data_IF_091698928481
#
_entry.id   IF_091698928481
#
_cell.length_a   1.000
_cell.length_b   1.000
_cell.length_c   1.000
_cell.angle_alpha   90.00
_cell.angle_beta   90.00
_cell.angle_gamma   90.00
#
_symmetry.space_group_name_H-M   'P 1'
#
loop_
_entity.id
_entity.type
_entity.pdbx_description
1 polymer ?
#
# COMPACT_ATOMS: atom_id res chain seq x y z
N UNK A 1 -14.36 -11.40 14.75
CA UNK A 1 -13.00 -10.58 14.59
C UNK A 1 -12.64 -10.34 12.93
N UNK A 2 -11.73 -9.58 13.10
CA UNK A 2 -11.41 -9.20 11.47
C UNK A 2 -10.00 -9.11 11.04
N UNK A 3 -9.59 -10.08 10.82
CA UNK A 3 -8.37 -10.91 10.94
C UNK A 3 -7.62 -10.23 9.78
N UNK A 4 -6.40 -9.52 9.45
CA UNK A 4 -5.55 -9.67 8.47
C UNK A 4 -4.22 -10.08 8.41
N UNK A 5 -4.02 -10.78 7.61
CA UNK A 5 -2.43 -11.67 7.23
C UNK A 5 -1.52 -10.43 6.30
N UNK A 6 -0.72 -10.31 7.14
CA UNK A 6 0.50 -9.46 6.30
C UNK A 6 1.50 -10.04 5.54
N UNK A 7 1.73 -10.03 4.70
CA UNK A 7 2.63 -10.65 3.43
C UNK A 7 3.39 -9.37 2.95
N UNK A 8 4.86 -9.99 3.24
CA UNK A 8 6.05 -9.16 3.38
C UNK A 8 6.85 -9.86 1.94
N UNK A 9 7.01 -9.35 0.70
CA UNK A 9 7.58 -9.62 -0.44
C UNK A 9 8.84 -9.00 -0.98
N UNK A 10 9.68 -9.60 -0.91
CA UNK A 10 11.22 -9.12 -1.73
C UNK A 10 11.87 -8.19 -0.58
N UNK A 11 13.04 -7.55 -0.58
CA UNK A 11 13.87 -6.80 0.23
C UNK A 11 12.92 -5.61 0.61
N UNK A 12 12.33 -4.83 0.01
CA UNK A 12 11.73 -3.52 0.42
C UNK A 12 10.18 -3.72 1.07
N UNK A 13 9.63 -5.21 0.56
CA UNK A 13 8.57 -5.27 1.73
C UNK A 13 8.60 -6.26 2.49
N UNK A 14 10.02 -6.69 2.74
CA UNK A 14 10.54 -7.20 3.97
C UNK A 14 10.83 -5.90 5.10
N UNK A 15 11.36 -4.94 4.68
CA UNK A 15 12.66 -3.85 5.34
C UNK A 15 11.17 -2.98 5.90
N UNK A 16 10.01 -2.75 5.35
CA UNK A 16 8.56 -1.83 5.57
C UNK A 16 7.90 -2.07 6.19
N UNK A 17 7.72 -4.05 6.15
CA UNK A 17 7.22 -4.58 7.20
C UNK A 17 7.57 -4.72 8.60
N UNK A 18 8.78 -4.75 8.63
CA UNK A 18 9.56 -4.80 9.76
C UNK A 18 9.53 -3.81 10.53
N UNK A 19 9.45 -2.45 9.95
CA UNK A 19 9.54 -1.05 10.70
C UNK A 19 7.55 -0.68 11.14
N UNK A 20 7.16 -1.68 9.90
CA UNK A 20 5.36 -1.35 10.68
C UNK A 20 5.09 -2.42 11.46
N UNK A 21 5.78 -3.64 11.71
CA UNK A 21 5.21 -4.29 13.23
C UNK A 21 6.49 -4.06 14.25
N UNK A 22 7.46 -3.65 14.25
CA UNK A 22 7.62 -2.40 15.48
C UNK A 22 7.10 -1.36 15.96
N UNK A 23 6.51 -0.73 15.01
CA UNK A 23 5.27 0.45 14.85
C UNK A 23 4.08 0.15 15.74
N UNK A 24 3.65 -1.22 15.50
CA UNK A 24 2.44 -1.70 15.27
C UNK A 24 2.89 -2.32 17.37
N UNK A 25 3.54 -2.87 17.04
CA UNK A 25 4.06 -3.57 18.24
C UNK A 25 4.36 -2.35 19.58
N UNK A 26 5.20 -1.06 19.14
CA UNK A 26 5.15 0.17 20.43
C UNK A 26 3.95 0.63 20.13
N UNK A 27 2.97 0.53 19.55
CA UNK A 27 1.59 0.79 20.02
C UNK A 27 0.45 0.31 20.73
N UNK A 28 0.65 -1.14 21.16
CA UNK A 28 0.03 -2.05 21.77
C UNK A 28 0.81 -2.64 22.63
N UNK A 29 1.79 -1.76 23.20
CA UNK A 29 2.43 -2.15 24.23
C UNK A 29 3.48 -3.73 24.35
N UNK A 30 3.61 -4.47 22.91
CA UNK A 30 4.15 -5.74 23.10
C UNK A 30 5.96 -5.42 22.31
N UNK A 31 6.55 -6.10 24.01
CA UNK A 31 7.56 -6.65 24.12
C UNK A 31 8.57 -7.16 22.63
N UNK A 32 9.45 -6.91 21.97
CA UNK A 32 10.19 -7.86 20.67
C UNK A 32 10.30 -9.15 21.30
N UNK A 33 10.10 -9.90 22.43
CA UNK A 33 9.42 -11.66 22.58
C UNK A 33 8.06 -11.76 22.82
N UNK A 34 7.47 -10.64 22.43
CA UNK A 34 5.98 -11.21 21.84
C UNK A 34 5.32 -10.91 23.50
N UNK A 35 5.49 -10.76 24.48
CA UNK A 35 4.71 -10.27 25.70
C UNK A 35 4.40 -8.94 25.85
N UNK A 36 3.07 -8.70 25.95
CA UNK A 36 2.28 -7.57 26.65
C UNK A 36 2.86 -7.12 28.11
N UNK A 37 3.31 -6.09 27.78
CA UNK A 37 3.98 -5.22 28.61
C UNK A 37 3.06 -3.85 29.19
N UNK A 38 2.06 -3.48 28.32
CA UNK A 38 0.82 -2.57 28.59
C UNK A 38 -0.05 -2.35 29.64
N UNK A 39 -0.78 -1.97 30.25
CA UNK A 39 -1.38 -1.64 31.21
C UNK A 39 -2.85 -1.39 30.73
N UNK A 40 -3.29 -0.82 29.26
CA UNK A 40 -4.52 -1.12 29.52
C UNK A 40 -4.89 -1.82 28.17
N UNK A 41 -6.61 -1.91 29.06
CA UNK A 41 -7.39 -2.67 28.24
C UNK A 41 -7.86 -2.74 27.37
N UNK A 42 -7.66 -1.69 26.43
CA UNK A 42 -7.69 -0.78 25.21
C UNK A 42 -6.96 -1.82 23.97
N UNK A 43 -5.80 -1.81 24.51
CA UNK A 43 -4.87 -1.90 23.37
C UNK A 43 -4.86 -3.74 23.08
N UNK A 44 -5.71 -4.30 24.31
CA UNK A 44 -5.94 -5.61 24.06
C UNK A 44 -7.28 -6.17 23.24
N UNK A 45 -8.00 -5.26 23.12
CA UNK A 45 -9.64 -5.23 22.59
C UNK A 45 -9.86 -5.90 21.61
N UNK A 46 -8.57 -5.14 20.48
CA UNK A 46 -8.62 -5.88 19.08
C UNK A 46 -7.21 -5.66 18.86
N UNK A 47 -6.79 -6.93 19.54
CA UNK A 47 -5.28 -7.08 19.22
C UNK A 47 -5.12 -8.14 17.87
N UNK A 48 -6.26 -9.10 18.06
CA UNK A 48 -6.92 -10.56 17.07
C UNK A 48 -6.76 -9.94 15.46
N UNK A 49 -6.72 -9.00 15.10
CA UNK A 49 -6.83 -8.24 14.00
C UNK A 49 -5.18 -8.20 13.07
N UNK A 50 -4.25 -8.61 14.12
CA UNK A 50 -2.79 -8.74 13.45
C UNK A 50 -2.08 -9.86 14.33
N UNK A 51 -2.81 -9.75 15.70
CA UNK A 51 -1.76 -10.58 16.27
C UNK A 51 -2.77 -12.34 16.77
N UNK A 52 -2.06 -13.18 16.56
CA UNK A 52 -2.34 -14.59 17.38
C UNK A 52 -1.85 -14.78 19.00
N UNK A 53 -2.54 -15.25 19.60
CA UNK A 53 -2.25 -15.53 20.67
C UNK A 53 -1.72 -16.91 21.08
N UNK A 54 -0.53 -17.08 21.29
CA UNK A 54 0.01 -18.52 21.13
C UNK A 54 0.06 -19.07 22.81
N UNK A 55 0.15 -18.31 23.86
CA UNK A 55 0.22 -18.96 24.75
C UNK A 55 -0.13 -17.45 26.00
N UNK A 56 -0.76 -17.53 27.02
CA UNK A 56 -0.94 -17.01 28.01
C UNK A 56 -0.79 -15.59 28.01
N UNK A 57 -0.52 -14.09 27.27
CA UNK A 57 0.02 -13.50 27.31
C UNK A 57 1.23 -13.11 26.06
N UNK A 58 1.11 -13.60 25.70
CA UNK A 58 2.73 -13.98 24.24
C UNK A 58 1.68 -14.21 22.62
N UNK A 59 2.22 -12.51 21.98
CA UNK A 59 1.41 -12.61 20.75
C UNK A 59 2.38 -12.79 19.70
N UNK A 60 1.92 -13.23 18.56
CA UNK A 60 2.92 -13.63 17.46
C UNK A 60 2.17 -12.91 16.09
N UNK A 61 2.69 -11.75 15.80
CA UNK A 61 2.21 -11.49 14.26
C UNK A 61 1.68 -12.25 13.40
N UNK A 62 0.67 -12.13 12.86
CA UNK A 62 -0.17 -12.66 11.44
C UNK A 62 1.01 -12.34 10.20
N UNK A 63 1.89 -12.73 9.95
CA UNK A 63 2.44 -12.14 8.96
C UNK A 63 3.49 -13.21 8.33
N UNK A 64 3.84 -13.44 7.13
CA UNK A 64 4.40 -14.09 6.17
C UNK A 64 5.61 -13.70 5.60
N UNK A 65 6.97 -13.79 5.51
CA UNK A 65 7.78 -13.11 5.23
C UNK A 65 8.94 -13.64 3.97
N UNK A 66 8.40 -13.41 2.77
CA UNK A 66 9.22 -14.14 1.65
C UNK A 66 10.12 -13.21 0.93
N UNK A 67 11.35 -13.91 0.51
CA UNK A 67 12.34 -13.29 0.25
C UNK A 67 13.13 -14.41 -0.79
N UNK A 68 13.66 -14.27 -1.96
CA UNK A 68 14.58 -15.17 -2.94
C UNK A 68 16.02 -14.91 -2.10
N UNK A 69 16.10 -13.60 -1.67
CA UNK A 69 17.37 -12.93 -0.84
C UNK A 69 17.46 -13.70 0.09
N UNK A 70 18.09 -14.38 0.96
CA UNK A 70 18.48 -15.29 2.10
C UNK A 70 18.80 -13.53 3.53
N UNK A 71 19.33 -13.02 2.53
CA UNK A 71 20.13 -11.43 3.50
C UNK A 71 19.59 -10.84 4.14
N UNK A 72 18.46 -10.61 3.12
CA UNK A 72 17.56 -9.63 4.07
C UNK A 72 16.39 -10.33 5.41
N UNK A 73 16.14 -11.66 4.93
CA UNK A 73 15.61 -12.59 6.18
C UNK A 73 16.27 -12.89 7.33
N UNK A 74 17.84 -13.11 6.71
CA UNK A 74 19.04 -13.45 7.60
C UNK A 74 19.01 -11.89 8.47
N UNK A 75 19.11 -10.67 8.52
CA UNK A 75 19.00 -9.59 9.10
C UNK A 75 18.04 -9.46 9.60
N UNK A 76 16.95 -9.71 9.45
CA UNK A 76 15.41 -9.59 10.36
C UNK A 76 15.62 -10.59 11.25
N UNK A 77 15.95 -11.48 11.31
CA UNK A 77 16.25 -12.73 12.05
C UNK A 77 17.15 -12.48 12.91
N UNK A 78 18.52 -11.76 12.72
CA UNK A 78 19.79 -11.48 13.87
C UNK A 78 18.89 -10.08 14.88
N UNK A 79 17.62 -9.33 14.37
CA UNK A 79 16.81 -8.27 14.69
C UNK A 79 16.41 -8.68 15.74
N UNK A 80 16.34 -7.77 16.84
CA UNK A 80 15.38 -7.86 17.99
C UNK A 80 13.92 -8.54 17.97
N UNK A 81 13.72 -7.44 16.99
CA UNK A 81 11.83 -8.19 16.36
C UNK A 81 12.00 -9.44 15.77
N UNK A 82 13.24 -9.80 15.64
CA UNK A 82 13.60 -11.36 14.75
C UNK A 82 12.77 -12.26 15.29
N UNK A 83 12.72 -12.61 16.25
CA UNK A 83 11.63 -13.37 17.85
C UNK A 83 10.98 -13.40 17.61
N UNK A 84 9.70 -12.35 17.57
CA UNK A 84 8.58 -12.26 17.54
C UNK A 84 7.74 -13.06 16.57
N UNK A 85 7.99 -13.37 15.06
CA UNK A 85 7.77 -13.94 14.18
C UNK A 85 7.76 -15.68 14.01
N UNK A 86 7.11 -16.22 13.49
CA UNK A 86 6.75 -17.73 13.84
C UNK A 86 7.83 -17.82 13.05
N UNK A 87 9.08 -18.83 13.19
CA UNK A 87 10.14 -19.47 12.35
C UNK A 87 9.57 -19.96 11.04
N UNK A 88 8.39 -20.24 11.18
CA UNK A 88 8.22 -21.11 10.01
C UNK A 88 7.35 -20.42 8.79
N UNK A 89 7.05 -19.30 8.99
CA UNK A 89 6.51 -18.43 8.22
C UNK A 89 7.73 -17.40 7.09
N UNK A 90 8.99 -17.97 7.77
CA UNK A 90 10.40 -17.19 6.70
C UNK A 90 10.60 -18.23 5.49
N UNK A 91 10.24 -17.57 4.59
CA UNK A 91 10.26 -18.44 3.49
C UNK A 91 11.45 -18.02 2.47
N UNK A 92 12.52 -18.60 2.11
CA UNK A 92 13.54 -18.11 1.46
C UNK A 92 14.15 -19.23 0.17
N UNK A 93 13.84 -18.51 -0.82
CA UNK A 93 14.14 -19.12 -2.11
C UNK A 93 15.71 -20.19 -1.71
N UNK A 94 15.83 -20.85 -3.02
CA UNK A 94 16.94 -21.89 -2.97
C UNK A 94 18.02 -20.85 -2.77
N UNK A 95 19.20 -21.30 -1.66
CA UNK A 95 20.39 -20.95 -1.90
C UNK A 95 21.37 -21.27 -3.10
N UNK A 96 21.33 -22.33 -3.94
CA UNK A 96 21.82 -22.63 -5.06
C UNK A 96 21.58 -21.29 -6.51
N UNK A 97 20.41 -21.37 -6.70
CA UNK A 97 19.99 -20.90 -7.85
C UNK A 97 19.83 -19.42 -7.87
N UNK A 98 20.15 -19.08 -6.33
CA UNK A 98 20.24 -17.25 -6.01
C UNK A 98 21.97 -16.67 -6.91
N UNK A 99 21.59 -17.17 -8.16
CA UNK A 99 23.01 -16.32 -8.97
C UNK A 99 22.85 -14.97 -8.58
N UNK A 100 24.30 -14.66 -8.17
CA UNK A 100 24.21 -13.12 -7.62
C UNK A 100 24.59 -11.84 -8.70
N UNK A 101 23.90 -12.54 -10.14
CA UNK A 101 23.96 -11.94 -11.13
C UNK A 101 22.54 -10.91 -11.10
N UNK A 102 23.44 -9.60 -11.53
CA UNK A 102 22.06 -8.54 -11.88
C UNK A 102 20.86 -9.11 -12.80
N UNK A 103 20.97 -9.89 -12.93
CA UNK A 103 20.06 -10.89 -13.91
C UNK A 103 18.86 -11.36 -13.67
N UNK A 104 18.99 -11.79 -12.16
CA UNK A 104 17.75 -12.42 -11.89
C UNK A 104 16.71 -11.54 -11.43
N UNK A 105 16.77 -10.40 -10.94
CA UNK A 105 16.09 -9.20 -10.79
C UNK A 105 15.08 -9.03 -11.79
N UNK A 106 14.71 -9.92 -12.49
CA UNK A 106 13.32 -9.75 -13.59
C UNK A 106 11.90 -10.42 -13.14
N UNK A 107 11.37 -9.80 -13.83
CA UNK A 107 9.51 -10.18 -13.14
C UNK A 107 9.42 -11.87 -13.80
N UNK A 108 10.07 -12.50 -14.76
CA UNK A 108 9.51 -13.67 -15.18
C UNK A 108 10.20 -14.11 -14.31
N UNK A 109 11.99 -14.21 -14.05
CA UNK A 109 12.38 -15.49 -13.26
C UNK A 109 11.60 -15.34 -11.46
N UNK A 110 11.20 -14.16 -11.47
CA UNK A 110 10.83 -13.98 -9.76
C UNK A 110 9.39 -14.91 -9.99
N UNK A 111 8.68 -14.90 -11.28
CA UNK A 111 7.14 -15.20 -11.44
C UNK A 111 7.21 -16.63 -11.98
N UNK A 112 7.71 -16.78 -13.04
CA UNK A 112 7.92 -18.61 -13.39
C UNK A 112 9.11 -19.76 -13.22
N UNK A 113 10.18 -18.64 -12.53
CA UNK A 113 11.28 -20.29 -12.36
C UNK A 113 11.26 -20.33 -10.92
N UNK A 114 11.82 -18.92 -9.81
CA UNK A 114 11.66 -19.37 -8.25
C UNK A 114 10.19 -19.15 -7.88
N UNK A 115 9.52 -18.17 -8.35
CA UNK A 115 8.39 -18.00 -7.64
C UNK A 115 7.50 -19.62 -7.29
N UNK A 116 7.25 -20.32 -8.28
CA UNK A 116 7.19 -21.87 -8.31
C UNK A 116 7.77 -22.72 -7.93
N UNK A 117 8.82 -22.47 -7.31
CA UNK A 117 9.59 -23.46 -6.34
C UNK A 117 9.40 -23.18 -4.98
N UNK A 118 8.39 -21.89 -4.71
CA UNK A 118 9.12 -21.32 -3.43
C UNK A 118 7.13 -21.93 -2.94
N UNK A 119 6.03 -21.63 -3.93
CA UNK A 119 4.61 -21.42 -4.32
C UNK A 119 4.08 -22.28 -3.09
N UNK A 120 4.15 -23.46 -3.16
CA UNK A 120 3.69 -24.17 -1.97
C UNK A 120 3.90 -24.18 -1.06
N UNK A 121 5.39 -23.83 -0.15
CA UNK A 121 5.58 -23.58 1.04
C UNK A 121 4.95 -21.99 1.75
N UNK A 122 4.84 -21.16 0.36
CA UNK A 122 4.48 -19.59 0.71
C UNK A 122 2.63 -20.02 0.90
N UNK A 123 1.88 -20.84 0.28
CA UNK A 123 0.67 -21.11 0.82
C UNK A 123 0.18 -22.00 1.51
N UNK A 124 1.11 -22.77 1.89
CA UNK A 124 1.44 -23.29 3.30
C UNK A 124 1.22 -22.83 4.36
N UNK A 125 2.14 -21.87 4.77
CA UNK A 125 2.29 -20.60 5.66
C UNK A 125 1.22 -19.77 5.93
N UNK A 126 0.91 -19.49 4.43
CA UNK A 126 -0.64 -18.42 4.14
C UNK A 126 -2.06 -19.68 4.87
N UNK A 127 -2.05 -20.75 4.17
CA UNK A 127 -2.65 -21.50 4.58
C UNK A 127 -2.96 -21.98 6.31
N UNK A 128 -1.94 -21.96 6.50
CA UNK A 128 -1.88 -22.28 8.38
C UNK A 128 -2.70 -21.02 9.31
N UNK A 129 -1.35 -20.04 9.29
CA UNK A 129 -2.28 -18.48 9.52
C UNK A 129 -3.70 -18.10 8.91
N UNK A 130 -4.17 -18.88 8.04
CA UNK A 130 -5.89 -18.73 8.04
C UNK A 130 -6.35 -19.50 8.42
N UNK A 131 -5.87 -21.09 8.66
CA UNK A 131 -6.67 -21.85 9.89
C UNK A 131 -6.70 -21.14 11.07
N UNK A 132 -6.04 -20.13 11.59
CA UNK A 132 -5.24 -19.75 13.15
C UNK A 132 -6.24 -18.48 13.09
N UNK A 133 -7.21 -18.00 12.44
CA UNK A 133 -7.95 -17.05 12.02
C UNK A 133 -9.80 -17.64 12.12
N UNK A 134 -10.01 -16.79 12.89
CA UNK A 134 -11.87 -16.50 13.18
C UNK A 134 -12.39 -16.61 12.26
N UNK A 135 -12.65 -15.24 11.73
CA UNK A 135 -12.80 -14.87 10.55
C UNK A 135 -11.99 -13.46 9.81
N UNK A 136 -11.23 -14.27 9.07
CA UNK A 136 -10.23 -13.50 7.88
C UNK A 136 -11.03 -12.65 7.11
N UNK A 137 -10.44 -11.64 7.12
CA UNK A 137 -10.85 -10.59 6.09
C UNK A 137 -10.23 -10.13 5.08
N UNK A 138 -9.11 -10.59 5.06
CA UNK A 138 -8.16 -10.12 3.80
C UNK A 138 -6.99 -10.13 4.19
N UNK A 139 -6.23 -9.81 3.29
CA UNK A 139 -4.52 -10.04 3.03
C UNK A 139 -3.84 -8.29 3.28
N UNK A 140 -3.11 -7.85 3.60
CA UNK A 140 -1.90 -6.66 3.74
C UNK A 140 -0.76 -7.18 2.80
N UNK A 141 -0.67 -7.00 1.82
CA UNK A 141 0.78 -6.62 0.86
C UNK A 141 1.90 -6.02 1.08
N UNK A 142 2.87 -5.58 1.55
CA UNK A 142 4.06 -4.92 1.15
C UNK A 142 5.01 -5.65 0.45
N UNK A 143 5.15 -4.77 -1.06
CA UNK A 143 6.21 -5.44 -1.74
C UNK A 143 6.74 -4.23 -2.80
N UNK A 144 7.75 -4.11 -3.70
CA UNK A 144 7.95 -3.20 -4.32
C UNK A 144 8.14 -3.38 -6.33
N UNK A 145 7.53 -2.61 -6.89
CA UNK A 145 7.18 -3.17 -8.22
C UNK A 145 8.65 -3.32 -8.97
N UNK A 146 9.86 -2.76 -8.99
CA UNK A 146 10.97 -3.03 -9.78
C UNK A 146 11.67 -3.54 -9.68
N UNK A 147 11.78 -4.58 -8.33
CA UNK A 147 12.62 -5.99 -8.59
C UNK A 147 12.23 -6.69 -8.84
N UNK A 148 12.48 -8.28 -9.15
CA UNK A 148 12.21 -9.41 -9.65
C UNK A 148 11.43 -10.35 -8.44
N UNK A 149 11.51 -10.29 -7.58
CA UNK A 149 10.77 -11.12 -6.07
C UNK A 149 9.70 -10.22 -6.10
N UNK A 150 9.44 -8.41 -5.43
CA UNK A 150 8.65 -8.06 -5.25
C UNK A 150 7.76 -7.64 -6.48
N UNK A 151 8.42 -7.55 -7.56
CA UNK A 151 6.86 -7.69 -8.60
C UNK A 151 6.41 -9.65 -9.10
N UNK A 152 7.82 -10.07 -9.58
CA UNK A 152 7.34 -11.44 -9.49
C UNK A 152 6.42 -12.34 -8.94
N UNK A 153 7.43 -12.30 -7.68
CA UNK A 153 6.98 -13.43 -6.86
C UNK A 153 5.36 -12.86 -6.04
N UNK A 154 5.58 -11.79 -5.87
CA UNK A 154 4.00 -10.85 -5.65
C UNK A 154 2.75 -11.84 -6.37
N UNK A 155 2.85 -11.17 -7.62
CA UNK A 155 1.98 -11.21 -8.48
C UNK A 155 1.74 -13.11 -8.75
N UNK A 156 2.73 -13.79 -8.57
CA UNK A 156 2.42 -15.20 -8.30
C UNK A 156 1.15 -15.64 -7.66
N UNK A 157 1.90 -15.14 -6.30
CA UNK A 157 1.50 -15.44 -5.00
C UNK A 157 -0.31 -15.31 -4.89
N UNK A 158 -0.16 -13.65 -5.55
CA UNK A 158 -1.34 -12.69 -5.76
C UNK A 158 -2.53 -13.81 -6.57
N UNK A 159 -2.13 -14.57 -7.46
CA UNK A 159 -2.72 -15.12 -8.36
C UNK A 159 -3.55 -16.31 -7.67
N UNK A 160 -2.58 -16.91 -7.09
CA UNK A 160 -3.30 -18.16 -6.39
C UNK A 160 -4.24 -18.01 -5.26
N UNK A 161 -3.99 -16.48 -4.52
CA UNK A 161 -4.80 -15.88 -2.99
C UNK A 161 -6.26 -15.87 -3.87
N UNK A 162 -6.31 -15.57 -5.77
CA UNK A 162 -7.44 -14.96 -5.75
C UNK A 162 -7.94 -16.24 -6.31
N UNK A 163 -7.60 -17.20 -6.57
CA UNK A 163 -8.11 -18.37 -6.86
C UNK A 163 -9.07 -19.25 -5.54
N UNK A 164 -7.71 -19.24 -4.16
CA UNK A 164 -8.24 -20.00 -2.71
C UNK A 164 -8.76 -19.11 -1.99
N UNK A 165 -8.88 -17.52 -2.04
CA UNK A 165 -9.44 -16.72 -1.25
C UNK A 165 -10.36 -15.51 -1.94
N UNK A 166 -11.05 -15.68 -2.90
CA UNK A 166 -11.69 -14.82 -3.62
C UNK A 166 -12.69 -13.97 -3.15
N UNK A 167 -13.15 -13.99 -1.97
CA UNK A 167 -13.78 -13.36 -0.75
C UNK A 167 -13.06 -12.48 -0.07
N UNK A 168 -12.02 -12.56 0.35
CA UNK A 168 -10.92 -12.09 1.06
C UNK A 168 -10.56 -10.84 0.27
N UNK A 169 -10.40 -9.46 0.95
CA UNK A 169 -10.18 -8.56 0.87
C UNK A 169 -8.07 -8.47 0.27
N UNK A 170 -7.81 -8.07 -1.35
CA UNK A 170 -6.47 -7.85 -1.35
C UNK A 170 -6.03 -6.62 -1.45
N UNK A 171 -5.21 -6.38 -0.25
CA UNK A 171 -5.01 -4.83 -0.23
C UNK A 171 -3.49 -4.84 -0.45
N UNK A 172 -2.49 -3.57 -1.10
CA UNK A 172 -1.04 -3.83 -1.03
C UNK A 172 -0.69 -2.51 -0.97
N UNK A 173 0.42 -2.43 0.00
CA UNK A 173 1.02 -1.10 -0.22
C UNK A 173 2.24 -1.24 -1.39
N UNK A 174 2.83 -0.80 -2.73
CA UNK A 174 3.23 -1.23 -3.41
C UNK A 174 4.56 0.10 -3.76
N UNK A 175 5.46 -0.15 -3.40
CA UNK A 175 6.79 0.77 -3.67
C UNK A 175 6.80 0.95 -5.37
N UNK A 176 6.42 1.89 -5.86
CA UNK A 176 6.64 2.25 -7.60
C UNK A 176 8.11 2.86 -8.12
N UNK A 177 8.67 1.98 -8.82
CA UNK A 177 10.24 2.61 -9.01
C UNK A 177 10.00 4.01 -9.54
N UNK A 178 10.94 4.61 -9.30
CA UNK A 178 11.14 6.49 -9.67
C UNK A 178 11.51 6.22 -10.97
N UNK A 179 10.53 7.29 -11.91
CA UNK A 179 11.19 7.30 -13.27
C UNK A 179 12.30 9.16 -13.39
N UNK A 180 12.58 9.61 -12.16
CA UNK A 180 13.32 10.54 -11.96
C UNK A 180 14.29 10.69 -13.04
N UNK A 181 14.65 11.86 -13.74
CA UNK A 181 16.08 11.85 -14.63
C UNK A 181 16.28 10.94 -15.79
N UNK A 182 14.67 10.15 -16.23
CA UNK A 182 14.65 10.13 -17.69
C UNK A 182 15.58 8.61 -18.04
N UNK A 183 16.37 8.07 -16.98
CA UNK A 183 17.09 6.89 -16.92
C UNK A 183 16.94 5.80 -15.88
N UNK A 184 15.51 4.93 -16.14
CA UNK A 184 15.30 4.39 -14.99
C UNK A 184 15.88 3.01 -15.87
N UNK A 185 16.20 1.92 -14.91
CA UNK A 185 16.53 0.47 -15.58
C UNK A 185 15.93 0.34 -16.12
N UNK A 186 16.32 -0.12 -17.58
CA UNK A 186 15.11 -1.20 -18.05
C UNK A 186 14.39 -2.74 -17.33
N UNK A 187 15.06 -2.95 -16.53
CA UNK A 187 14.40 -4.09 -16.04
C UNK A 187 13.45 -3.57 -15.19
N UNK A 188 13.70 -2.57 -14.01
CA UNK A 188 12.86 -1.62 -13.45
C UNK A 188 11.47 -0.88 -14.29
N UNK A 189 11.75 -0.79 -15.74
CA UNK A 189 10.54 -0.55 -16.29
C UNK A 189 9.48 -1.36 -16.89
N UNK A 190 10.17 -2.67 -16.93
CA UNK A 190 9.65 -3.75 -17.56
C UNK A 190 8.42 -4.22 -16.33
N UNK A 191 9.58 -4.66 -15.17
CA UNK A 191 8.91 -4.99 -14.24
C UNK A 191 7.52 -4.19 -13.43
N UNK A 192 8.13 -2.93 -13.36
CA UNK A 192 6.63 -1.88 -13.35
C UNK A 192 5.63 -2.24 -13.93
N UNK A 193 5.42 -2.09 -15.14
CA UNK A 193 4.43 -2.31 -15.85
C UNK A 193 3.76 -3.63 -15.96
N UNK A 194 4.72 -5.07 -15.73
CA UNK A 194 3.93 -6.22 -15.50
C UNK A 194 3.42 -6.33 -14.09
N UNK A 195 4.32 -5.66 -13.11
CA UNK A 195 3.22 -5.17 -11.97
C UNK A 195 1.84 -4.77 -11.95
N UNK A 196 1.79 -3.55 -12.50
CA UNK A 196 1.27 -2.68 -12.62
C UNK A 196 -0.22 -3.42 -13.70
N UNK A 197 -0.01 -4.24 -14.65
CA UNK A 197 -1.06 -4.90 -15.07
C UNK A 197 -1.81 -5.97 -14.57
N UNK A 198 -1.17 -6.28 -13.76
CA UNK A 198 -1.47 -7.69 -12.76
C UNK A 198 -2.41 -7.22 -11.70
N UNK A 199 -1.90 -6.28 -11.05
CA UNK A 199 -2.26 -5.50 -10.00
C UNK A 199 -3.50 -5.09 -10.38
N UNK A 200 -3.88 -4.12 -11.32
CA UNK A 200 -5.41 -3.70 -11.41
C UNK A 200 -6.30 -4.60 -11.79
N UNK A 201 -5.91 -6.05 -12.05
CA UNK A 201 -6.78 -7.36 -11.82
C UNK A 201 -7.43 -7.98 -10.99
N UNK A 202 -6.02 -8.08 -9.81
CA UNK A 202 -5.70 -8.92 -9.28
C UNK A 202 -6.18 -8.71 -7.34
N UNK A 203 -5.67 -7.28 -7.14
CA UNK A 203 -5.91 -6.56 -6.26
C UNK A 203 -7.31 -5.79 -6.13
N UNK A 204 -7.71 -5.78 -4.86
CA UNK A 204 -8.96 -4.85 -4.48
C UNK A 204 -8.50 -3.00 -3.98
N UNK A 205 -7.54 -3.31 -3.56
CA UNK A 205 -7.16 -1.80 -3.23
C UNK A 205 -5.13 -1.59 -3.72
N UNK A 206 -4.83 -0.21 -3.84
CA UNK A 206 -3.34 -0.45 -3.98
C UNK A 206 -3.07 0.83 -3.48
N UNK A 207 -1.96 1.35 -2.59
CA UNK A 207 -1.87 2.01 -2.46
C UNK A 207 -0.29 2.53 -2.75
N UNK A 208 -0.03 3.40 -3.84
CA UNK A 208 1.19 3.45 -4.26
C UNK A 208 2.26 4.71 -3.89
N UNK A 209 3.30 4.29 -3.93
CA UNK A 209 4.66 4.96 -3.00
C UNK A 209 5.90 5.09 -4.00
N UNK A 210 6.05 6.43 -4.12
CA UNK A 210 7.34 6.52 -4.39
C UNK A 210 8.35 7.11 -3.50
N UNK A 211 9.24 6.30 -3.69
CA UNK A 211 10.91 6.53 -2.64
C UNK A 211 11.27 8.59 -3.06
N UNK A 212 11.19 8.69 -3.61
CA UNK A 212 11.81 10.18 -4.45
C UNK A 212 10.91 11.30 -3.51
N UNK A 213 9.35 10.85 -3.51
CA UNK A 213 8.40 11.77 -2.70
C UNK A 213 8.70 11.84 -1.31
N UNK A 214 9.33 10.62 -0.57
CA UNK A 214 9.31 9.97 0.24
C UNK A 214 10.42 11.18 1.09
N UNK A 215 12.15 11.19 -0.08
CA UNK A 215 13.12 11.84 0.44
C UNK A 215 12.72 13.43 -0.14
N UNK A 216 11.27 13.87 -0.65
CA UNK A 216 11.28 15.29 -0.83
C UNK A 216 10.42 15.34 0.66
N UNK A 217 9.66 14.62 1.26
CA UNK A 217 8.88 14.78 2.52
C UNK A 217 10.40 15.07 3.98
N UNK A 218 11.06 13.82 3.90
CA UNK A 218 11.96 13.89 4.65
C UNK A 218 13.18 15.16 5.00
N UNK A 219 13.36 15.50 3.19
CA UNK A 219 14.19 16.81 3.34
C UNK A 219 13.37 18.06 3.96
N UNK A 220 12.70 18.46 2.75
CA UNK A 220 11.90 19.68 3.10
C UNK A 220 10.99 19.59 4.32
N UNK A 221 10.33 18.77 4.96
CA UNK A 221 9.40 19.23 5.88
C UNK A 221 9.87 18.55 6.99
N UNK A 222 10.47 17.32 7.17
CA UNK A 222 11.33 17.04 8.68
C UNK A 222 13.07 18.00 8.57
N UNK A 223 13.40 18.38 7.52
CA UNK A 223 14.29 18.64 7.73
C UNK A 223 15.71 18.06 7.61
N UNK A 224 15.76 17.25 7.31
CA UNK A 224 16.43 15.50 7.74
C UNK A 224 17.88 16.14 6.50
N UNK A 225 19.13 16.24 6.69
CA UNK A 225 20.29 16.42 6.16
C UNK A 225 20.42 15.61 5.08
N UNK A 226 20.84 14.05 5.40
CA UNK A 226 20.65 13.13 4.75
C UNK A 226 19.72 12.13 5.32
N UNK A 227 18.79 12.11 4.63
CA UNK A 227 17.70 10.84 4.64
C UNK A 227 18.05 9.12 4.32
N UNK A 228 17.96 8.16 5.46
CA UNK A 228 18.24 7.01 4.96
C UNK A 228 16.57 6.35 4.50
N UNK A 229 17.09 5.13 4.02
CA UNK A 229 16.04 4.16 3.95
C UNK A 229 14.61 3.88 5.11
N UNK A 230 15.94 3.52 6.16
CA UNK A 230 15.38 3.60 7.51
C UNK A 230 14.25 4.81 7.92
N UNK A 231 14.88 5.70 7.63
CA UNK A 231 13.60 6.99 8.07
C UNK A 231 12.58 7.06 7.12
N UNK A 232 12.92 6.93 5.48
CA UNK A 232 11.79 6.80 4.51
C UNK A 232 10.04 5.87 4.81
N UNK A 233 10.96 4.68 5.44
CA UNK A 233 9.97 2.85 5.61
C UNK A 233 9.22 3.80 6.52
N UNK A 234 10.18 4.47 7.88
CA UNK A 234 9.29 4.76 8.91
C UNK A 234 8.11 5.83 9.05
N UNK A 235 7.75 6.53 7.81
CA UNK A 235 7.34 7.28 7.22
C UNK A 235 6.13 6.42 6.12
N UNK A 236 6.07 5.44 5.87
CA UNK A 236 5.25 4.19 5.46
C UNK A 236 4.76 4.03 5.88
N UNK A 237 5.33 3.13 7.38
CA UNK A 237 4.51 2.49 8.42
C UNK A 237 3.83 3.31 9.08
N UNK A 238 4.17 4.76 9.57
CA UNK A 238 3.36 5.52 9.86
C UNK A 238 1.74 6.03 9.48
N UNK A 239 1.81 5.73 8.01
CA UNK A 239 0.50 5.27 7.42
C UNK A 239 0.07 4.78 7.37
N UNK A 240 1.00 3.43 7.39
CA UNK A 240 0.08 1.88 7.36
C UNK A 240 -0.76 1.78 9.15
N UNK A 241 -0.29 2.05 9.62
CA UNK A 241 -0.57 1.98 11.04
C UNK A 241 -1.44 3.01 11.52
N UNK A 242 -1.63 4.43 10.40
CA UNK A 242 -2.89 5.20 11.01
C UNK A 242 -3.54 4.90 9.97
N UNK A 243 -4.35 4.03 8.56
CA UNK A 243 -5.05 3.36 8.14
C UNK A 243 -5.81 1.79 8.97
N UNK A 244 -4.81 1.49 9.51
CA UNK A 244 -5.19 0.23 10.07
C UNK A 244 -6.48 0.55 11.92
N UNK A 245 -5.35 1.70 12.29
CA UNK A 245 -5.98 1.76 13.37
C UNK A 245 -7.50 1.76 13.28
N UNK A 246 -8.53 2.44 12.84
CA UNK A 246 -9.65 2.30 13.03
C UNK A 246 -10.58 0.40 13.23
N UNK A 247 -9.33 -0.36 12.43
CA UNK A 247 -9.71 -2.16 13.20
C UNK A 247 -9.36 -2.22 14.29
N UNK A 248 -8.36 -1.92 14.76
CA UNK A 248 -7.30 -2.28 15.81
C UNK A 248 -7.40 -1.42 16.90
N UNK A 249 -8.48 -0.45 16.69
CA UNK A 249 -8.85 -0.06 18.38
C UNK A 249 -10.34 0.23 18.07
N UNK A 250 -11.03 0.17 19.67
CA UNK A 250 -12.42 0.72 19.75
C UNK A 250 -12.53 2.32 18.66
N UNK A 251 -13.30 2.92 18.79
CA UNK A 251 -14.00 4.64 17.92
C UNK A 251 -15.50 4.53 17.97
N UNK A 252 -15.75 5.46 17.58
CA UNK A 252 -17.31 5.77 17.21
C UNK A 252 -17.76 5.61 16.20
N UNK A 253 -16.43 5.81 14.67
CA UNK A 253 -16.74 5.79 13.42
C UNK A 253 -15.59 4.46 12.84
N UNK A 254 -15.76 3.19 13.57
CA UNK A 254 -15.20 2.27 13.10
C UNK A 254 -14.74 1.74 11.39
N UNK A 255 -13.70 2.22 10.80
CA UNK A 255 -13.72 1.53 9.95
C UNK A 255 -12.88 0.12 9.59
N UNK A 256 -13.60 -0.64 9.25
CA UNK A 256 -13.07 -2.29 8.99
C UNK A 256 -12.32 -2.21 7.49
N UNK A 257 -11.47 -2.80 6.96
CA UNK A 257 -10.87 -2.79 5.53
C UNK A 257 -12.31 -3.00 4.85
N UNK A 258 -13.19 -4.05 4.97
CA UNK A 258 -13.64 -3.62 3.70
C UNK A 258 -15.16 -2.62 3.75
N UNK A 259 -15.16 -2.03 5.34
CA UNK A 259 -15.92 -0.13 4.84
C UNK A 259 -15.23 0.56 3.86
N UNK A 260 -13.78 0.43 3.71
CA UNK A 260 -12.97 1.17 3.39
C UNK A 260 -12.65 1.36 1.96
N UNK A 261 -12.55 -0.74 1.66
CA UNK A 261 -12.69 -0.70 -0.07
C UNK A 261 -14.11 -0.17 -0.19
N UNK A 262 -15.26 -0.68 0.34
CA UNK A 262 -16.50 -0.21 -0.62
C UNK A 262 -16.94 0.92 -0.99
N UNK A 263 -16.24 2.10 0.28
CA UNK A 263 -16.45 3.45 0.15
C UNK A 263 -15.32 3.76 -0.72
N UNK A 264 -14.08 3.49 -0.88
CA UNK A 264 -13.07 4.40 -1.82
C UNK A 264 -13.10 3.78 -3.20
N UNK A 265 -13.17 2.29 -3.44
CA UNK A 265 -13.38 1.59 -5.13
C UNK A 265 -14.67 2.02 -5.52
N UNK A 266 -14.68 2.72 -6.46
CA UNK A 266 -15.85 3.24 -7.59
C UNK A 266 -16.30 2.17 -8.23
N UNK A 267 -14.93 1.85 -9.23
CA UNK A 267 -14.70 1.02 -10.12
C UNK A 267 -13.94 -0.47 -9.86
N UNK A 268 -13.80 -1.81 -10.04
CA UNK A 268 -13.27 -2.56 -9.51
C UNK A 268 -11.50 -2.57 -9.95
N UNK A 269 -11.54 -1.78 -11.20
CA UNK A 269 -10.16 -1.26 -11.92
C UNK A 269 -9.24 -0.20 -11.22
N UNK A 270 -10.45 0.93 -10.58
CA UNK A 270 -9.80 2.17 -10.30
C UNK A 270 -9.67 2.15 -9.13
N UNK A 271 -9.20 0.98 -8.38
CA UNK A 271 -8.49 1.42 -6.93
C UNK A 271 -7.40 1.58 -6.70
N UNK A 272 -6.46 2.39 -7.38
CA UNK A 272 -4.92 2.79 -7.28
C UNK A 272 -5.13 3.91 -6.15
N UNK A 273 -4.62 4.26 -5.22
CA UNK A 273 -5.01 5.04 -4.13
C UNK A 273 -3.37 6.06 -3.98
N UNK A 274 -3.40 7.10 -3.58
CA UNK A 274 -2.06 8.02 -2.88
C UNK A 274 -2.33 7.94 -1.43
N UNK A 275 -1.35 7.95 -0.88
CA UNK A 275 -1.08 8.09 0.62
C UNK A 275 -0.39 9.78 1.17
N UNK A 276 -1.03 10.08 2.51
CA UNK A 276 -0.56 11.11 2.79
C UNK A 276 -0.91 11.17 4.31
N UNK A 277 -0.20 11.36 4.99
CA UNK A 277 0.42 11.80 6.68
C UNK A 277 0.08 12.72 6.97
N UNK A 278 -0.53 13.36 8.10
CA UNK A 278 0.04 14.51 9.08
C UNK A 278 0.20 14.44 10.73
N UNK A 279 0.49 14.94 11.39
CA UNK A 279 1.87 15.89 10.84
C UNK A 279 3.35 15.08 10.41
N UNK A 280 3.67 15.56 9.43
CA UNK A 280 5.20 15.73 9.10
C UNK A 280 5.99 16.99 8.71
N UNK A 281 6.07 17.42 10.20
CA UNK A 281 6.95 18.28 10.76
C UNK A 281 7.81 18.16 11.77
N UNK A 282 9.19 18.42 12.00
CA UNK A 282 10.36 18.79 12.58
C UNK A 282 10.11 19.93 14.11
N UNK A 283 8.91 20.75 13.96
CA UNK A 283 8.94 21.55 14.77
C UNK A 283 7.36 21.09 16.28
N UNK A 284 7.85 21.13 16.84
CA UNK A 284 6.64 20.67 18.21
C UNK A 284 5.86 22.38 18.21
N UNK A 285 4.82 21.96 17.48
CA UNK A 285 4.00 23.49 17.72
C UNK A 285 3.71 24.00 18.37
N UNK A 286 3.52 25.30 18.64
CA UNK A 286 2.66 26.15 19.70
C UNK A 286 1.40 25.33 20.06
N UNK A 287 1.45 24.84 21.51
CA UNK A 287 0.36 24.08 22.32
C UNK A 287 -1.04 24.86 22.38
N UNK A 288 -1.25 25.96 21.86
CA UNK A 288 -2.64 26.53 21.31
C UNK A 288 -2.42 26.79 19.60
N UNK A 289 -1.51 25.95 19.04
CA UNK A 289 -2.35 25.86 17.22
C UNK A 289 -2.22 23.95 17.16
N UNK A 290 -2.47 23.46 17.87
CA UNK A 290 -2.28 21.94 17.88
C UNK A 290 -2.82 20.87 16.77
N UNK A 291 -4.01 21.62 16.63
CA UNK A 291 -4.93 20.77 15.21
C UNK A 291 -4.39 21.82 14.06
N UNK A 292 -4.70 22.76 13.95
CA UNK A 292 -4.95 23.97 12.12
C UNK A 292 -3.82 23.00 11.77
N UNK A 293 -2.52 22.85 12.28
CA UNK A 293 -1.45 22.41 11.35
C UNK A 293 -1.29 21.41 10.31
N UNK A 294 -2.23 20.24 11.68
CA UNK A 294 -2.02 18.89 11.40
C UNK A 294 -3.80 18.97 9.86
N UNK A 295 -4.38 19.52 10.53
CA UNK A 295 -5.80 19.82 9.33
C UNK A 295 -5.26 20.11 8.32
N UNK A 296 -4.60 21.50 8.32
CA UNK A 296 -4.03 22.11 6.94
C UNK A 296 -3.01 21.20 5.89
N UNK A 297 -2.43 20.18 6.57
CA UNK A 297 -1.39 19.37 5.69
C UNK A 297 -2.15 18.00 5.21
N UNK A 298 -3.45 17.96 5.79
CA UNK A 298 -4.14 16.95 5.13
C UNK A 298 -4.65 17.06 3.65
N UNK A 299 -4.10 16.04 3.21
CA UNK A 299 -4.38 16.77 1.44
C UNK A 299 -3.73 17.66 0.72
N UNK A 300 -2.71 17.99 1.84
CA UNK A 300 -1.39 18.91 0.73
C UNK A 300 -0.62 17.69 -0.10
N UNK A 301 -0.63 18.10 -1.28
CA UNK A 301 0.25 17.81 -2.18
C UNK A 301 1.62 17.47 -2.01
N UNK A 302 2.03 18.13 -0.94
CA UNK A 302 3.73 18.05 -0.24
C UNK A 302 4.04 17.15 0.35
N UNK A 303 2.61 16.13 0.80
CA UNK A 303 2.94 15.58 1.82
C UNK A 303 2.35 14.16 1.40
N UNK A 304 1.76 13.78 -0.08
CA UNK A 304 1.76 12.99 -0.52
C UNK A 304 2.92 11.72 -1.13
N UNK A 305 2.83 10.22 -0.46
CA UNK A 305 3.70 9.80 -0.65
C UNK A 305 4.00 9.28 -2.36
N UNK A 306 3.08 9.32 -2.77
CA UNK A 306 3.18 9.40 -4.71
C UNK A 306 3.01 10.87 -5.37
N UNK A 307 4.33 10.75 -6.38
CA UNK A 307 4.57 12.17 -6.88
C UNK A 307 2.97 12.42 -7.61
N UNK A 308 2.00 12.55 -6.94
CA UNK A 308 0.71 12.94 -7.91
C UNK A 308 0.25 14.14 -8.17
N UNK A 309 -0.31 15.11 -8.63
CA UNK A 309 -0.76 16.61 -8.56
C UNK A 309 -2.02 16.36 -8.32
N UNK A 310 -3.32 16.88 -8.05
CA UNK A 310 -4.15 17.01 -7.38
C UNK A 310 -4.95 17.80 -8.37
N UNK A 311 -3.93 19.04 -8.35
CA UNK A 311 -4.64 20.22 -9.65
C UNK A 311 -4.90 19.69 -11.36
N UNK A 312 -4.15 18.27 -11.63
CA UNK A 312 -4.47 17.51 -12.28
C UNK A 312 -5.53 16.64 -12.82
N UNK A 313 -6.42 16.92 -12.35
CA UNK A 313 -7.30 15.45 -12.46
C UNK A 313 -8.46 16.18 -11.27
N UNK A 314 -9.69 14.99 -11.27
CA UNK A 314 -10.74 15.13 -10.35
C UNK A 314 -10.58 14.11 -9.21
N UNK A 315 -11.14 14.16 -7.99
CA UNK A 315 -10.75 13.48 -6.86
C UNK A 315 -11.94 12.97 -7.27
N UNK A 316 -11.60 11.41 -7.29
CA UNK A 316 -13.02 10.58 -7.21
C UNK A 316 -13.88 10.22 -5.57
N UNK A 317 -12.64 9.29 -5.41
CA UNK A 317 -13.08 9.22 -3.53
C UNK A 317 -11.63 9.62 -2.43
N UNK A 318 -12.00 9.51 -1.43
CA UNK A 318 -11.15 10.14 -0.38
C UNK A 318 -11.77 9.18 0.69
N UNK A 319 -10.77 9.21 1.65
CA UNK A 319 -10.99 8.29 3.48
C UNK A 319 -9.51 8.87 3.88
N UNK A 320 -10.35 9.28 5.07
CA UNK A 320 -9.20 10.40 6.10
C UNK A 320 -9.43 9.55 7.72
N UNK A 321 -8.62 9.13 8.07
CA UNK A 321 -8.56 8.57 9.67
C UNK A 321 -8.01 9.65 10.69
N UNK A 322 -8.62 9.88 11.71
CA UNK A 322 -8.42 10.92 12.40
C UNK A 322 -7.83 9.96 13.50
N UNK A 323 -6.64 10.10 14.25
CA UNK A 323 -6.38 9.72 15.37
C UNK A 323 -6.15 10.50 16.54
N UNK A 324 -6.25 9.96 17.68
CA UNK A 324 -6.10 11.28 18.68
C UNK A 324 -7.52 11.82 19.33
N UNK A 325 -8.06 12.87 20.25
CA UNK A 325 -8.50 13.72 20.61
C UNK A 325 -8.87 14.78 19.75
N UNK A 326 -9.45 14.48 18.74
CA UNK A 326 -10.34 15.73 17.75
C UNK A 326 -11.36 15.87 18.37
N UNK A 327 -11.83 17.62 17.97
CA UNK A 327 -12.96 18.50 17.70
C UNK A 327 -13.80 17.85 16.62
N UNK A 328 -15.03 17.14 16.81
CA UNK A 328 -16.06 16.59 15.19
C UNK A 328 -16.31 18.38 14.61
N UNK A 329 -16.61 19.10 15.08
CA UNK A 329 -16.74 20.13 14.83
C UNK A 329 -15.73 20.52 13.53
N UNK A 330 -13.93 20.21 14.16
CA UNK A 330 -12.88 20.94 12.89
C UNK A 330 -12.62 19.48 11.65
N UNK A 331 -13.12 18.55 12.64
CA UNK A 331 -12.90 17.77 11.32
C UNK A 331 -14.36 17.72 9.86
N UNK A 332 -15.01 18.22 10.53
CA UNK A 332 -16.53 18.26 9.73
C UNK A 332 -15.72 19.80 8.88
N UNK A 333 -15.31 20.96 9.33
CA UNK A 333 -14.94 22.05 8.55
C UNK A 333 -13.90 21.45 7.70
N UNK A 334 -13.03 20.62 8.26
CA UNK A 334 -11.28 19.95 7.03
C UNK A 334 -12.29 19.16 5.77
N UNK A 335 -13.28 18.14 6.28
CA UNK A 335 -13.60 17.50 5.18
C UNK A 335 -14.78 18.33 4.66
N UNK A 336 -15.69 19.26 4.59
CA UNK A 336 -16.03 20.34 3.47
C UNK A 336 -15.28 20.92 2.99
N UNK A 337 -13.72 21.66 3.61
CA UNK A 337 -13.05 21.97 2.77
C UNK A 337 -12.42 21.96 1.74
N UNK A 338 -11.79 20.15 1.93
CA UNK A 338 -11.60 19.17 1.18
C UNK A 338 -13.15 19.34 -0.19
N UNK A 339 -13.58 19.00 0.13
CA UNK A 339 -14.80 18.95 -0.74
C UNK A 339 -15.05 20.46 -1.49
N UNK A 340 -15.07 21.17 -1.03
CA UNK A 340 -15.78 22.67 -1.74
C UNK A 340 -14.12 23.43 -2.44
N UNK A 341 -13.18 22.42 -2.10
CA UNK A 341 -11.81 23.20 -3.46
C UNK A 341 -11.81 23.11 -4.07
N UNK A 342 -12.21 24.13 -4.87
CA UNK A 342 -12.28 24.67 -6.32
C UNK A 342 -13.30 23.79 -7.52
N UNK A 343 -14.27 24.27 -7.56
CA UNK A 343 -15.09 23.56 -8.52
C UNK A 343 -14.50 22.72 -9.50
N UNK A 344 -15.38 21.26 -9.81
CA UNK A 344 -14.96 20.64 -10.84
C UNK A 344 -13.07 19.85 -10.28
N UNK A 345 -12.62 20.15 -8.98
CA UNK A 345 -11.71 18.87 -8.43
C UNK A 345 -12.28 17.69 -7.73
N UNK A 346 -13.56 17.38 -7.48
CA UNK A 346 -14.09 16.39 -7.43
C UNK A 346 -15.36 16.29 -8.26
N UNK A 347 -15.30 14.90 -8.25
CA UNK A 347 -16.21 14.09 -9.36
C UNK A 347 -17.28 14.51 -8.51
N UNK A 348 -18.55 15.40 -9.65
CA UNK A 348 -19.54 15.63 -9.32
C UNK A 348 -20.45 14.59 -9.27
N UNK A 349 -20.66 13.89 -10.04
CA UNK A 349 -21.30 12.43 -10.24
C UNK A 349 -21.36 11.45 -9.27
N UNK A 350 -20.08 11.59 -7.92
CA UNK A 350 -20.13 11.01 -6.87
C UNK A 350 -20.71 11.46 -5.52
N UNK A 351 -22.18 11.26 -5.24
CA UNK A 351 -22.51 11.72 -3.93
C UNK A 351 -21.64 11.37 -2.49
N UNK A 352 -21.66 12.12 -1.93
CA UNK A 352 -20.22 11.03 -0.67
C UNK A 352 -19.27 10.64 -0.71
N UNK A 353 -18.43 11.32 -2.00
CA UNK A 353 -17.17 10.48 -2.11
C UNK A 353 -15.97 10.65 -0.91
N UNK A 354 -16.07 11.30 -0.21
CA UNK A 354 -15.04 11.31 1.49
C UNK A 354 -15.96 11.02 2.04
N UNK A 355 -15.32 9.76 3.06
CA UNK A 355 -15.22 9.37 3.98
C UNK A 355 -14.34 9.58 5.08
N UNK A 356 -14.77 8.75 6.28
CA UNK A 356 -13.71 9.06 7.53
C UNK A 356 -14.09 8.06 8.48
N UNK A 357 -13.13 8.42 9.52
CA UNK A 357 -12.99 7.26 10.58
C UNK A 357 -12.52 8.32 11.46
N UNK A 358 -12.58 7.63 13.10
CA UNK A 358 -12.47 8.59 14.36
C UNK A 358 -11.65 7.46 14.91
N UNK A 359 -10.57 7.42 15.75
CA UNK A 359 -10.08 6.67 16.65
C UNK A 359 -9.75 7.68 17.62
N UNK A 360 -9.86 7.55 19.05
CA UNK A 360 -9.31 7.80 19.62
C UNK A 360 -8.36 7.77 20.73
N UNK A 361 -7.44 6.77 20.15
CA UNK A 361 -6.30 6.01 20.74
C UNK A 361 -5.23 6.82 20.10
N UNK A 362 -4.16 7.98 20.98
CA UNK A 362 -3.21 8.41 19.60
C UNK A 362 -2.23 7.50 18.93
N UNK A 363 -1.53 8.11 17.99
CA UNK A 363 -0.54 7.29 17.51
C UNK A 363 1.37 7.21 18.60
N UNK A 364 2.45 6.53 18.22
CA UNK A 364 3.40 6.43 18.78
C UNK A 364 3.84 8.04 19.51
N UNK A 365 3.73 8.78 18.83
CA UNK A 365 4.17 10.20 19.24
C UNK A 365 3.18 10.57 20.38
N UNK A 366 2.32 9.96 20.88
CA UNK A 366 0.71 10.96 21.66
C UNK A 366 0.28 11.78 21.21
N UNK A 367 0.67 12.87 20.05
CA UNK A 367 -0.28 13.62 19.35
C UNK A 367 -0.87 13.22 18.32
N UNK A 368 -2.13 14.16 18.17
CA UNK A 368 -3.33 13.87 17.20
C UNK A 368 -2.63 13.48 15.81
N UNK A 369 -2.66 12.69 15.53
CA UNK A 369 -2.64 12.70 13.64
C UNK A 369 -3.72 12.65 13.07
N UNK A 370 -3.73 12.43 10.95
CA UNK A 370 -4.55 11.98 10.75
C UNK A 370 -3.69 11.53 9.02
N UNK A 371 -4.17 10.68 8.90
CA UNK A 371 -3.93 9.68 7.48
C UNK A 371 -4.94 10.05 6.77
N UNK A 372 -4.92 10.48 5.14
CA UNK A 372 -5.27 10.50 3.83
C UNK A 372 -5.24 9.32 2.74
N UNK A 373 -6.18 8.91 2.30
CA UNK A 373 -5.85 7.84 0.83
C UNK A 373 -6.57 8.92 0.12
N UNK A 374 -6.53 9.41 -1.49
CA UNK A 374 -7.40 9.55 -2.19
C UNK A 374 -7.07 8.93 -3.53
N UNK A 375 -7.64 8.96 -4.25
CA UNK A 375 -8.14 8.45 -5.60
C UNK A 375 -8.34 9.51 -6.82
N UNK A 376 -7.35 9.94 -6.94
CA UNK A 376 -7.24 11.24 -8.05
C UNK A 376 -7.21 10.39 -9.70
N UNK A 377 -7.31 11.05 -10.80
CA UNK A 377 -7.28 10.84 -11.92
C UNK A 377 -5.93 10.89 -12.38
N UNK A 378 -5.13 12.16 -11.81
CA UNK A 378 -4.00 12.49 -11.88
C UNK A 378 -2.99 11.33 -11.81
N UNK A 379 -3.44 9.85 -11.16
CA UNK A 379 -2.71 8.74 -11.44
C UNK A 379 -2.09 8.44 -12.95
N UNK A 380 -3.34 8.50 -13.53
CA UNK A 380 -2.89 8.37 -14.99
C UNK A 380 -1.96 8.86 -15.77
N UNK A 381 -1.18 9.91 -15.41
CA UNK A 381 -0.25 10.43 -15.58
C UNK A 381 0.90 9.90 -15.13
N UNK A 382 0.98 9.03 -14.46
CA UNK A 382 2.30 8.23 -13.62
C UNK A 382 2.29 7.19 -14.16
N UNK A 383 1.06 6.19 -14.35
CA UNK A 383 1.28 5.18 -15.31
C UNK A 383 1.25 5.62 -16.46
N UNK A 384 1.13 6.42 -17.42
CA UNK A 384 1.60 6.60 -18.77
C UNK A 384 3.05 6.99 -19.01
N UNK A 385 3.31 7.71 -17.52
CA UNK A 385 5.13 8.42 -17.71
C UNK A 385 5.75 6.91 -17.31
N UNK A 386 5.25 5.71 -17.02
CA UNK A 386 6.17 4.31 -16.55
C UNK A 386 5.84 3.45 -18.39
N UNK A 387 4.38 3.63 -18.77
CA UNK A 387 4.84 3.18 -20.42
C UNK A 387 5.17 3.58 -21.03
N UNK A 388 5.42 5.06 -21.70
CA UNK A 388 6.50 5.67 -22.16
C UNK A 388 7.67 5.54 -22.18
N UNK A 389 8.28 4.91 -20.48
CA UNK A 389 9.62 4.72 -20.29
C UNK A 389 10.08 3.03 -20.97
N UNK A 390 8.78 2.19 -20.17
CA UNK A 390 8.72 1.11 -21.07
C UNK A 390 8.92 0.94 -22.69
N UNK A 391 7.88 1.53 -23.43
CA UNK A 391 8.06 1.43 -24.82
C UNK A 391 9.53 2.09 -25.24
N UNK A 392 10.12 3.04 -24.79
CA UNK A 392 11.56 3.41 -24.88
C UNK A 392 12.14 2.41 -24.95
N UNK A 393 12.15 1.68 -24.15
CA UNK A 393 13.31 0.30 -23.90
C UNK A 393 12.94 -1.04 -24.55
N UNK A 394 11.27 -0.93 -24.72
CA UNK A 394 11.06 -2.41 -25.73
C UNK A 394 10.91 -2.22 -27.38
N UNK A 395 11.18 -0.55 -27.71
CA UNK A 395 11.13 -0.57 -29.00
C UNK A 395 12.72 -0.72 -29.58
N UNK A 396 13.69 -0.60 -28.30
CA UNK A 396 15.05 -0.91 -28.69
C UNK A 396 15.24 -2.73 -28.19
N UNK A 397 14.51 -3.33 -28.25
CA UNK A 397 14.55 -4.91 -27.57
C UNK A 397 15.82 -4.83 -26.54
N UNK A 398 15.66 -3.45 -25.58
CA UNK A 398 16.50 -3.97 -24.49
C UNK A 398 16.25 -5.07 -23.46
N UNK A 399 17.17 -6.03 -23.32
CA UNK A 399 16.96 -7.03 -21.90
C UNK A 399 16.18 -7.88 -22.64
N UNK A 400 14.47 -7.66 -23.47
CA UNK A 400 14.01 -8.61 -23.63
C UNK A 400 14.45 -10.10 -23.60
N UNK A 401 15.48 -10.48 -24.06
CA UNK A 401 15.71 -12.01 -24.10
C UNK A 401 16.04 -12.77 -23.00
N UNK A 402 16.25 -12.25 -21.98
CA UNK A 402 16.04 -12.65 -20.91
C UNK A 402 14.73 -12.55 -20.25
N UNK A 403 14.19 -11.90 -20.40
CA UNK A 403 12.96 -12.36 -20.35
C UNK A 403 12.16 -13.68 -20.63
N UNK A 404 12.64 -13.96 -21.62
CA UNK A 404 11.87 -14.71 -22.76
C UNK A 404 12.63 -16.40 -22.33
N UNK A 405 14.39 -16.14 -21.79
CA UNK A 405 14.64 -17.10 -21.30
C UNK A 405 13.87 -17.66 -20.26
N UNK A 406 13.40 -16.62 -19.23
CA UNK A 406 12.64 -17.36 -18.27
C UNK A 406 11.11 -17.60 -18.45
N UNK A 407 10.54 -17.22 -19.74
CA UNK A 407 9.54 -17.97 -20.31
C UNK A 407 7.94 -17.17 -20.93
N UNK A 408 8.26 -15.95 -20.70
CA UNK A 408 7.75 -14.63 -21.26
C UNK A 408 7.60 -14.81 -22.69
N UNK A 409 6.83 -14.59 -23.37
CA UNK A 409 7.18 -13.60 -24.97
C UNK A 409 6.32 -12.57 -25.47
N UNK A 410 6.82 -12.36 -26.44
CA UNK A 410 7.22 -10.72 -26.63
C UNK A 410 5.86 -10.17 -26.97
N UNK A 411 4.59 -10.64 -27.08
CA UNK A 411 3.14 -11.11 -26.82
C UNK A 411 3.03 -10.62 -25.30
N UNK A 412 3.42 -11.14 -24.17
CA UNK A 412 2.88 -10.97 -22.66
C UNK A 412 3.29 -9.18 -22.59
N UNK A 413 4.54 -8.95 -23.38
CA UNK A 413 5.10 -7.70 -22.81
C UNK A 413 4.11 -6.69 -23.74
N UNK A 414 3.38 -6.63 -25.00
CA UNK A 414 2.27 -5.99 -25.18
C UNK A 414 0.70 -6.07 -25.07
N UNK A 415 0.68 -6.83 -24.51
CA UNK A 415 -0.69 -6.84 -23.79
C UNK A 415 -0.15 -6.41 -22.21
N UNK A 416 0.69 -6.37 -21.57
CA UNK A 416 0.74 -5.91 -20.74
C UNK A 416 0.68 -3.91 -20.92
N UNK A 417 1.54 -3.55 -21.72
CA UNK A 417 1.31 -2.21 -22.32
C UNK A 417 -0.24 -2.21 -22.49
N UNK A 418 -0.56 -3.03 -23.04
CA UNK A 418 -2.11 -2.72 -23.69
C UNK A 418 -3.10 -2.39 -21.86
N UNK A 419 -2.97 -3.19 -20.99
CA UNK A 419 -4.12 -3.29 -20.35
C UNK A 419 -3.11 -1.93 -19.57
N UNK A 420 -1.81 -1.28 -19.16
CA UNK A 420 -1.67 0.13 -18.53
C UNK A 420 -2.76 1.09 -19.38
N UNK A 421 -2.11 0.69 -20.44
CA UNK A 421 -2.74 2.28 -21.27
C UNK A 421 -4.55 2.28 -21.37
N UNK A 422 -4.98 1.29 -21.17
CA UNK A 422 -6.67 1.24 -21.28
C UNK A 422 -7.11 1.27 -19.43
N UNK A 423 -6.49 1.32 -18.35
CA UNK A 423 -6.51 1.99 -17.79
C UNK A 423 -6.17 3.22 -17.17
N UNK A 424 -4.83 4.03 -18.12
CA UNK A 424 -4.83 5.21 -17.99
C UNK A 424 -6.14 6.07 -18.99
N UNK A 425 -6.88 5.43 -19.93
CA UNK A 425 -7.73 5.40 -20.74
C UNK A 425 -9.08 5.67 -19.74
N UNK A 426 -9.35 4.66 -18.79
CA UNK A 426 -10.55 4.59 -18.06
C UNK A 426 -10.43 5.94 -17.09
N UNK A 427 -9.43 6.45 -16.61
CA UNK A 427 -9.32 7.16 -15.79
C UNK A 427 -9.83 8.29 -15.81
N UNK A 428 -8.82 8.97 -17.37
CA UNK A 428 -8.96 10.01 -18.12
C UNK A 428 -10.84 9.89 -18.71
N UNK A 429 -11.29 8.80 -19.05
CA UNK A 429 -13.12 8.59 -19.49
C UNK A 429 -13.73 9.75 -18.47
N UNK A 430 -13.56 8.80 -17.08
CA UNK A 430 -14.32 8.92 -15.60
C UNK A 430 -14.06 10.53 -15.19
N UNK A 431 -12.93 10.97 -15.32
CA UNK A 431 -12.40 11.98 -15.27
C UNK A 431 -13.28 13.42 -15.92
N UNK A 432 -13.75 13.30 -17.41
CA UNK A 432 -14.51 13.87 -18.06
C UNK A 432 -15.82 13.94 -18.21
N UNK A 433 -16.21 12.79 -17.18
CA UNK A 433 -17.79 12.49 -17.10
C UNK A 433 -18.06 13.69 -16.24
N UNK A 434 -19.57 14.20 -17.22
CA UNK A 434 -20.25 15.20 -16.70
C UNK A 434 -21.65 14.80 -16.02
N UNK A 435 -22.44 14.75 -15.65
CA UNK A 435 -23.54 14.90 -14.88
C UNK A 435 -24.44 15.48 -15.91
N UNK A 436 -25.00 15.78 -16.96
CA UNK A 436 -25.80 16.35 -17.80
C UNK A 436 -25.69 14.98 -18.79
N UNK A 437 -24.97 14.21 -18.73
CA UNK A 437 -25.01 13.31 -19.92
C UNK A 437 -25.88 11.84 -19.33
N UNK A 438 -26.45 11.81 -17.86
CA UNK A 438 -27.24 10.98 -17.50
C UNK A 438 -28.93 11.43 -17.86
N UNK A 439 -29.19 12.92 -18.07
CA UNK A 439 -30.73 13.37 -18.35
C UNK A 439 -31.00 13.12 -19.57
N UNK A 440 -29.93 12.94 -20.99
CA UNK A 440 -30.39 12.61 -21.99
C UNK A 440 -30.87 11.09 -22.58
N UNK A 441 -30.81 10.21 -21.15
CA UNK A 441 -31.00 8.68 -21.62
C UNK A 441 -32.44 8.57 -20.79
N UNK A 442 -33.21 9.55 -20.37
CA UNK A 442 -34.71 9.45 -19.44
C UNK A 442 -35.18 9.45 -19.94
N UNK A 443 -35.33 10.85 -21.24
CA UNK A 443 -36.33 11.02 -22.08
C UNK A 443 -36.93 10.82 -23.27
N UNK A 444 -36.29 9.15 -23.57
CA UNK A 444 -36.73 8.56 -24.34
C UNK A 444 -37.30 7.29 -24.21
N UNK A 445 -38.09 7.07 -23.12
CA UNK A 445 -39.31 6.06 -22.87
C UNK A 445 -40.15 6.29 -22.14
N UNK A 446 -40.97 7.48 -23.20
CA UNK A 446 -42.09 7.68 -22.90
C UNK A 446 -43.22 6.89 -23.50
N UNK A 447 -43.71 5.95 -23.80
CA UNK A 447 -44.88 5.47 -24.74
C UNK A 447 -45.43 4.35 -24.23
#
# INVERSE_FOLDING_TARGET
>A
MKEIIHLQIGSSGNNVGTDFWQTICEEHSISPEGQYVGTSDLDLECLDVYFNEVCAGNYQPRAVLVDLDPRTIDNIRASPHGVLFNNDNYIIGNKYDCGYTRFSNNFAHGFYTQGNQIDEQVLEAIRKEAEKSETLQGFQLTHSTGGGTGSGVAINILQELDVDYNKCIKQSFSLLSDISEGNLDPLHAYNAIFSLSFMSDLLDMTMLIQNCQLYNICFQNLRMASPSYSDMNSLISSCMSGISSGSRYPGELNASLRKICTNLVCFPRLHFFTLSGSPFQAQKSDLNKKYSPCLNQLGDPRNFLLNCNPNIGKLFTAFACFRGSWGQDSINYKIQDISNRSPGTVAEWLPNGISYSCCSTPGISQEPSATFLGNYSGLSEIIRAHCAQFMKYFKKKAFIRKYIEDGLCEFNFIEAESNCCDLVSEYESYAMADVEDEEEFDSDFEF
#
